data_IF_843607686422
#
_entry.id   IF_843607686422
#
_cell.length_a   1.000
_cell.length_b   1.000
_cell.length_c   1.000
_cell.angle_alpha   90.00
_cell.angle_beta   90.00
_cell.angle_gamma   90.00
#
_symmetry.space_group_name_H-M   'P 1'
#
loop_
_entity.id
_entity.type
_entity.pdbx_description
1 polymer ?
#
# COMPACT_ATOMS: atom_id res chain seq x y z
N UNK A 1 -1.20 26.20 -4.21
CA UNK A 1 -0.99 25.05 -3.97
C UNK A 1 -1.90 24.17 -3.54
N UNK A 2 -2.42 22.86 -3.75
CA UNK A 2 -2.76 22.31 -3.53
C UNK A 2 -3.70 22.35 -2.24
N UNK A 3 -4.52 21.85 -1.76
CA UNK A 3 -5.36 21.94 -0.94
C UNK A 3 -5.87 20.86 -0.19
N UNK A 4 -5.55 19.56 0.74
CA UNK A 4 -5.77 18.30 1.46
C UNK A 4 -6.70 18.57 2.47
N UNK A 5 -7.57 17.39 1.90
CA UNK A 5 -8.87 16.95 2.85
C UNK A 5 -8.56 15.56 3.21
N UNK A 6 -8.84 14.90 4.67
CA UNK A 6 -8.62 14.15 5.19
C UNK A 6 -9.84 13.13 5.71
N UNK A 7 -10.33 12.34 4.75
CA UNK A 7 -11.65 11.65 5.73
C UNK A 7 -11.20 10.24 6.56
N UNK A 8 -11.47 10.45 7.95
CA UNK A 8 -10.52 9.45 8.75
C UNK A 8 -11.72 8.56 9.22
N UNK A 9 -11.35 7.20 9.27
CA UNK A 9 -12.11 6.77 10.50
C UNK A 9 -11.89 6.78 11.33
N UNK A 10 -13.20 7.31 12.86
CA UNK A 10 -12.50 7.54 13.99
C UNK A 10 -11.64 6.56 15.31
N UNK A 11 -12.36 4.98 14.45
CA UNK A 11 -11.89 4.18 15.62
C UNK A 11 -11.09 4.79 17.33
N UNK A 12 -11.98 5.03 17.86
CA UNK A 12 -11.80 5.30 19.41
C UNK A 12 -10.46 6.60 19.72
N UNK A 13 -9.80 7.47 18.14
CA UNK A 13 -8.87 8.32 18.33
C UNK A 13 -9.76 9.64 19.45
N UNK A 14 -9.40 9.96 20.71
CA UNK A 14 -9.53 10.77 21.49
C UNK A 14 -8.39 12.06 21.28
N UNK A 15 -6.93 11.75 21.08
CA UNK A 15 -6.76 12.80 21.12
C UNK A 15 -5.70 12.91 19.78
N UNK A 16 -5.29 14.26 19.88
CA UNK A 16 -4.39 14.42 18.64
C UNK A 16 -2.99 14.51 18.45
N UNK A 17 -2.36 13.20 18.19
CA UNK A 17 -1.04 12.30 18.18
C UNK A 17 -0.72 12.00 17.17
N UNK A 18 0.34 11.79 17.12
CA UNK A 18 1.28 11.21 16.26
C UNK A 18 1.57 12.08 14.65
N UNK A 19 0.98 11.01 13.62
CA UNK A 19 0.24 11.72 12.15
C UNK A 19 -1.16 13.02 12.10
N UNK A 20 -1.80 13.09 13.09
CA UNK A 20 -2.96 14.16 13.18
C UNK A 20 -2.12 15.05 13.47
N UNK A 21 -1.34 15.73 14.28
CA UNK A 21 -0.26 16.72 14.50
C UNK A 21 0.26 16.81 13.21
N UNK A 22 0.63 15.93 12.53
CA UNK A 22 1.40 16.67 10.99
C UNK A 22 -0.13 17.04 10.33
N UNK A 23 -0.67 16.06 9.81
CA UNK A 23 -1.57 16.41 8.84
C UNK A 23 -2.40 18.12 9.28
N UNK A 24 -2.11 18.41 10.72
CA UNK A 24 -3.01 20.06 11.72
C UNK A 24 -1.78 21.04 10.78
N UNK A 25 -0.07 20.37 11.29
CA UNK A 25 0.79 21.28 10.97
C UNK A 25 1.03 22.09 9.72
N UNK A 26 0.52 20.83 8.40
CA UNK A 26 0.57 20.86 7.51
C UNK A 26 -0.60 21.75 6.88
N UNK A 27 -1.49 21.71 7.64
CA UNK A 27 -2.99 22.90 6.82
C UNK A 27 -4.00 21.72 6.23
N UNK A 28 -3.56 20.85 6.91
CA UNK A 28 -4.91 19.34 6.10
C UNK A 28 -6.29 19.58 6.84
N UNK A 29 -6.87 19.59 6.11
CA UNK A 29 -8.50 19.61 6.81
C UNK A 29 -8.98 17.99 7.63
N UNK A 30 -9.68 17.88 8.75
CA UNK A 30 -9.55 16.73 9.02
C UNK A 30 -10.97 16.37 9.35
N UNK A 31 -11.41 15.21 8.92
CA UNK A 31 -12.71 14.73 9.04
C UNK A 31 -13.57 13.44 9.25
N UNK A 32 -13.84 13.14 10.59
CA UNK A 32 -13.55 11.84 11.31
C UNK A 32 -14.85 11.68 10.80
N UNK A 33 -15.29 10.33 10.48
CA UNK A 33 -16.32 9.15 10.17
C UNK A 33 -16.28 8.44 11.44
N UNK A 34 -17.61 7.71 12.21
CA UNK A 34 -18.06 6.89 13.50
C UNK A 34 -18.40 5.73 12.83
N UNK A 35 -17.29 5.25 11.93
CA UNK A 35 -17.75 3.97 11.17
C UNK A 35 -16.40 2.84 11.27
N UNK A 36 -16.43 1.53 11.23
CA UNK A 36 -15.40 0.66 11.09
C UNK A 36 -15.59 0.15 9.68
N UNK A 37 -16.25 0.37 8.57
CA UNK A 37 -16.38 0.27 7.33
C UNK A 37 -15.20 1.15 6.37
N UNK A 38 -15.18 1.24 5.23
CA UNK A 38 -14.24 1.75 4.23
C UNK A 38 -15.05 2.15 2.93
N UNK A 39 -16.17 1.30 3.17
CA UNK A 39 -17.03 1.46 2.08
C UNK A 39 -17.80 2.89 2.78
N UNK A 40 -18.12 3.37 3.78
CA UNK A 40 -18.63 4.78 4.24
C UNK A 40 -17.61 5.94 3.41
N UNK A 41 -16.14 5.61 3.72
CA UNK A 41 -15.54 6.87 3.79
C UNK A 41 -15.02 6.81 2.29
N UNK A 42 -15.37 5.84 1.54
CA UNK A 42 -15.20 6.02 -0.09
C UNK A 42 -16.89 6.40 -0.79
N UNK A 43 -17.60 6.28 -0.16
CA UNK A 43 -19.23 7.00 -0.82
C UNK A 43 -18.77 8.52 -0.01
N UNK A 44 -18.85 8.98 1.26
CA UNK A 44 -17.99 10.36 1.63
C UNK A 44 -17.02 11.03 0.73
N UNK A 45 -15.76 10.04 0.06
CA UNK A 45 -15.09 10.74 -0.47
C UNK A 45 -15.47 11.43 -1.54
N UNK A 46 -16.54 10.05 -2.81
CA UNK A 46 -16.97 10.29 -4.01
C UNK A 46 -18.15 11.48 -3.85
N UNK A 47 -18.94 11.56 -2.69
CA UNK A 47 -19.68 13.32 -2.36
C UNK A 47 -18.80 14.42 -2.09
N UNK A 48 -18.23 13.98 -1.96
CA UNK A 48 -16.76 15.43 -1.36
C UNK A 48 -16.60 16.06 -2.91
N UNK A 49 -15.80 14.89 -3.94
CA UNK A 49 -15.62 15.14 -4.98
C UNK A 49 -16.61 15.86 -5.92
N UNK A 50 -17.70 15.50 -5.76
CA UNK A 50 -18.38 16.09 -6.43
C UNK A 50 -19.07 17.94 -6.11
N UNK A 51 -19.18 17.82 -4.87
CA UNK A 51 -19.48 19.02 -3.94
C UNK A 51 -18.05 20.40 -4.64
N UNK A 52 -17.20 19.59 -4.55
CA UNK A 52 -15.84 20.26 -5.06
C UNK A 52 -15.69 20.19 -6.72
N UNK A 53 -16.27 19.55 -7.51
CA UNK A 53 -16.77 19.91 -8.68
C UNK A 53 -18.07 20.78 -9.04
N UNK A 54 -18.31 20.89 -8.10
CA UNK A 54 -20.07 21.84 -8.23
C UNK A 54 -19.38 23.45 -7.91
N UNK A 55 -18.05 23.51 -6.65
CA UNK A 55 -17.36 24.41 -6.18
C UNK A 55 -16.45 24.94 -7.47
N UNK A 56 -16.07 23.77 -8.26
CA UNK A 56 -15.15 24.79 -9.76
C UNK A 56 -13.94 24.21 -9.20
N UNK A 57 -13.49 23.34 -8.08
CA UNK A 57 -12.78 23.01 -7.61
C UNK A 57 -12.70 21.52 -8.63
N UNK A 58 -10.89 20.70 -8.45
CA UNK A 58 -10.79 19.49 -9.45
C UNK A 58 -10.10 18.67 -8.33
N UNK A 59 -11.14 17.83 -7.37
CA UNK A 59 -10.98 17.17 -6.52
C UNK A 59 -9.76 15.76 -7.10
N UNK A 60 -8.64 15.18 -6.73
CA UNK A 60 -7.77 14.20 -7.12
C UNK A 60 -8.16 12.50 -5.54
N UNK A 61 -9.39 12.09 -5.41
CA UNK A 61 -9.42 11.06 -4.91
C UNK A 61 -8.72 10.00 -4.39
N UNK A 62 -7.68 10.19 -2.90
CA UNK A 62 -6.51 9.01 -3.00
C UNK A 62 -7.51 8.15 -1.44
N UNK A 63 -7.61 6.79 -2.05
CA UNK A 63 -8.13 5.45 -1.28
C UNK A 63 -7.01 5.36 -0.31
N UNK A 64 -7.72 4.64 0.43
CA UNK A 64 -6.42 3.81 1.52
C UNK A 64 -5.27 3.23 0.66
N UNK A 65 -3.99 3.46 1.30
CA UNK A 65 -2.90 3.20 1.42
C UNK A 65 -2.16 3.59 0.04
N UNK A 66 -3.28 4.66 -0.73
CA UNK A 66 -3.02 4.98 -2.41
C UNK A 66 -2.72 3.73 -3.22
N UNK A 67 -3.51 2.94 -2.66
CA UNK A 67 -3.82 1.79 -3.70
C UNK A 67 -4.29 1.58 -4.71
N UNK A 68 -4.18 2.34 -5.60
CA UNK A 68 -4.84 2.91 -7.12
C UNK A 68 -3.61 2.26 -8.28
N UNK A 69 -3.95 1.84 -9.74
CA UNK A 69 -3.39 1.79 -10.30
C UNK A 69 -2.36 2.75 -11.00
N UNK A 70 -2.60 3.88 -10.85
CA UNK A 70 -1.19 4.97 -11.10
C UNK A 70 -0.71 4.23 -10.04
N UNK A 71 -0.91 4.76 -8.96
CA UNK A 71 0.40 4.53 -7.31
C UNK A 71 0.59 3.26 -7.35
N UNK A 72 0.28 2.18 -7.81
CA UNK A 72 1.23 0.77 -8.17
C UNK A 72 2.70 1.38 -8.88
N UNK A 73 2.49 1.98 -9.73
CA UNK A 73 3.90 1.87 -10.49
C UNK A 73 4.74 2.43 -9.86
N UNK A 74 4.43 3.17 -8.93
CA UNK A 74 5.64 4.18 -8.01
C UNK A 74 6.55 2.70 -7.63
N UNK A 75 6.21 1.47 -7.33
CA UNK A 75 6.45 0.28 -6.75
C UNK A 75 7.15 -0.02 -7.92
N UNK A 76 6.85 -0.09 -9.58
CA UNK A 76 7.26 -0.76 -10.39
C UNK A 76 8.87 0.14 -10.65
N UNK A 77 8.67 1.67 -10.04
CA UNK A 77 10.24 1.52 -10.51
C UNK A 77 10.96 2.01 -9.28
N UNK A 78 10.32 1.32 -8.10
CA UNK A 78 11.34 0.72 -6.61
C UNK A 78 12.43 -0.36 -7.16
N UNK A 79 11.07 -1.54 -7.77
CA UNK A 79 11.71 -2.54 -8.28
C UNK A 79 12.91 -2.48 -9.37
N UNK A 80 13.02 -1.37 -10.37
CA UNK A 80 14.26 -1.09 -10.83
C UNK A 80 15.42 -0.47 -10.71
N UNK A 81 15.16 0.23 -9.44
CA UNK A 81 16.19 0.02 -8.38
C UNK A 81 17.24 -0.81 -7.73
N UNK A 82 15.87 -1.09 -6.87
CA UNK A 82 16.43 -2.57 -6.68
C UNK A 82 17.24 -3.00 -7.84
N UNK A 83 17.17 -4.00 -8.67
CA UNK A 83 17.61 -4.29 -10.18
C UNK A 83 18.93 -3.81 -10.07
N UNK A 84 19.02 -2.51 -10.76
CA UNK A 84 20.31 -1.89 -10.53
C UNK A 84 21.03 -1.73 -9.71
N UNK A 85 20.77 -1.65 -8.47
CA UNK A 85 21.82 -1.95 -6.97
C UNK A 85 21.65 -2.79 -6.42
N UNK A 86 21.21 -4.39 -6.96
CA UNK A 86 21.45 -5.79 -6.60
C UNK A 86 22.48 -6.36 -7.81
N UNK A 87 22.65 -6.00 -9.17
CA UNK A 87 23.24 -5.58 -10.06
C UNK A 87 24.91 -5.50 -9.80
N UNK A 88 25.08 -3.90 -9.29
CA UNK A 88 26.10 -3.01 -8.75
C UNK A 88 26.85 -3.79 -7.31
N UNK A 89 25.92 -4.52 -6.37
CA UNK A 89 26.67 -5.37 -5.69
C UNK A 89 26.79 -6.93 -6.33
N UNK A 90 26.62 -7.24 -7.60
CA UNK A 90 26.95 -8.65 -7.57
C UNK A 90 26.21 -9.66 -6.83
N UNK A 91 24.55 -9.15 -6.50
CA UNK A 91 23.61 -10.02 -5.87
C UNK A 91 22.60 -10.60 -7.25
N UNK A 92 21.67 -11.01 -6.41
CA UNK A 92 20.25 -11.97 -7.30
C UNK A 92 19.33 -11.74 -6.29
N UNK A 93 18.80 -10.99 -6.08
CA UNK A 93 17.25 -11.64 -4.98
C UNK A 93 16.55 -12.55 -5.79
N UNK A 94 16.72 -13.54 -4.88
CA UNK A 94 15.50 -14.53 -4.88
C UNK A 94 13.97 -14.61 -4.37
N UNK A 95 13.91 -13.30 -3.61
CA UNK A 95 12.96 -12.98 -2.90
C UNK A 95 12.77 -11.26 -3.08
N UNK A 96 11.37 -11.26 -3.26
CA UNK A 96 10.65 -9.58 -2.69
C UNK A 96 9.45 -10.03 -1.82
N UNK A 97 9.50 -9.33 -0.44
CA UNK A 97 8.43 -9.85 0.71
C UNK A 97 8.34 -8.60 1.34
N UNK A 98 6.91 -8.16 1.07
CA UNK A 98 6.85 -6.99 1.25
C UNK A 98 5.21 -7.31 2.49
N UNK A 99 4.86 -6.25 3.80
CA UNK A 99 3.53 -6.76 4.01
C UNK A 99 2.56 -5.64 3.02
N UNK A 100 1.02 -6.15 3.34
CA UNK A 100 0.35 -5.94 2.39
C UNK A 100 -1.29 -5.79 3.29
N UNK A 101 -1.01 -4.53 3.40
CA UNK A 101 -2.67 -3.41 4.35
C UNK A 101 -3.40 -2.97 2.90
N UNK A 102 -3.27 -3.16 1.40
CA UNK A 102 -4.25 -2.19 0.92
C UNK A 102 -3.83 -2.91 -0.58
N UNK A 103 -2.86 -3.38 -0.82
CA UNK A 103 -2.12 -4.45 -2.19
C UNK A 103 -1.06 -3.63 -2.91
N UNK A 104 -1.24 -2.08 -3.12
CA UNK A 104 -0.68 -1.22 -4.19
C UNK A 104 1.27 -1.46 -4.00
N UNK A 105 1.40 -1.33 -3.29
CA UNK A 105 2.54 -1.96 -2.63
C UNK A 105 3.59 -3.11 -3.28
N UNK A 106 2.98 -4.18 -2.94
CA UNK A 106 3.05 -5.90 -3.28
C UNK A 106 2.50 -5.38 -4.99
N UNK A 107 1.81 -5.43 -5.45
CA UNK A 107 1.27 -5.21 -6.81
C UNK A 107 1.91 -4.27 -7.48
N UNK A 108 3.03 -3.16 -7.45
CA UNK A 108 3.89 -2.61 -7.86
C UNK A 108 4.95 -3.36 -8.06
N UNK A 109 5.50 -4.56 -6.61
CA UNK A 109 6.63 -5.20 -6.47
C UNK A 109 6.31 -6.16 -7.66
N UNK A 110 5.36 -6.94 -7.86
CA UNK A 110 4.93 -8.04 -8.48
C UNK A 110 5.51 -7.81 -10.18
N UNK A 111 4.52 -6.83 -10.56
CA UNK A 111 4.58 -5.84 -11.86
C UNK A 111 6.13 -5.65 -11.93
N UNK A 112 7.05 -5.23 -11.04
CA UNK A 112 8.39 -4.64 -11.36
C UNK A 112 9.10 -5.94 -11.76
N UNK A 113 9.01 -6.81 -10.75
CA UNK A 113 9.89 -8.10 -10.56
C UNK A 113 9.49 -9.00 -12.23
N UNK A 114 8.74 -8.94 -12.29
CA UNK A 114 8.03 -9.46 -13.96
C UNK A 114 8.80 -9.05 -15.06
N UNK A 115 9.17 -7.42 -14.64
CA UNK A 115 9.90 -6.60 -16.11
C UNK A 115 11.68 -6.50 -15.86
N UNK A 116 11.86 -6.93 -14.44
CA UNK A 116 13.29 -6.72 -14.23
C UNK A 116 14.14 -7.33 -13.27
N UNK A 117 13.02 -7.93 -12.69
CA UNK A 117 14.15 -9.45 -12.28
C UNK A 117 13.07 -10.41 -12.31
N UNK A 118 12.82 -11.55 -13.17
CA UNK A 118 12.17 -12.76 -13.82
C UNK A 118 12.36 -13.74 -13.17
N UNK A 119 13.01 -14.01 -12.42
CA UNK A 119 13.39 -15.04 -11.47
C UNK A 119 13.15 -14.83 -9.99
N UNK A 120 13.19 -13.46 -9.56
CA UNK A 120 12.79 -13.03 -8.32
C UNK A 120 11.02 -13.42 -7.91
N UNK A 121 10.71 -13.81 -7.07
CA UNK A 121 9.35 -14.62 -6.63
C UNK A 121 9.00 -13.60 -5.14
N UNK A 122 7.94 -12.87 -5.59
CA UNK A 122 7.27 -12.23 -4.39
C UNK A 122 6.09 -12.74 -3.70
N UNK A 123 6.57 -12.59 -2.62
CA UNK A 123 5.58 -12.64 -1.32
C UNK A 123 4.71 -11.48 -0.54
N UNK A 124 3.57 -11.53 -0.49
CA UNK A 124 2.80 -10.64 0.32
C UNK A 124 2.35 -11.07 1.23
N UNK A 125 2.86 -10.68 2.74
CA UNK A 125 1.74 -10.94 3.66
C UNK A 125 0.93 -9.94 3.51
N UNK A 126 -0.13 -10.78 4.30
CA UNK A 126 -1.10 -10.15 4.29
C UNK A 126 -1.72 -9.48 6.44
N UNK A 127 -1.98 -8.20 6.25
CA UNK A 127 -1.93 -7.86 7.54
C UNK A 127 -3.25 -7.44 7.77
N UNK A 128 -4.45 -7.79 7.18
CA UNK A 128 -5.59 -7.76 7.19
C UNK A 128 -6.30 -9.16 6.95
N UNK A 129 -7.65 -9.31 6.61
CA UNK A 129 -8.48 -10.43 6.10
C UNK A 129 -8.85 -10.08 4.83
N UNK A 130 -8.39 -9.27 3.89
CA UNK A 130 -9.30 -8.82 3.03
C UNK A 130 -8.44 -9.99 2.00
N UNK A 131 -9.02 -10.18 0.28
CA UNK A 131 -8.87 -10.83 -0.57
C UNK A 131 -7.69 -10.02 -0.81
N UNK A 132 -6.38 -10.13 -0.76
CA UNK A 132 -5.31 -9.73 -1.09
C UNK A 132 -4.53 -9.77 -2.51
N UNK A 133 -5.00 -11.15 -2.90
CA UNK A 133 -4.47 -12.58 -3.91
C UNK A 133 -5.19 -11.53 -5.21
N UNK A 134 -6.22 -11.41 -5.00
CA UNK A 134 -7.32 -10.87 -5.96
C UNK A 134 -6.62 -9.45 -6.04
N UNK A 135 -6.88 -8.61 -5.20
CA UNK A 135 -6.61 -6.97 -5.19
C UNK A 135 -5.54 -6.69 -6.09
N UNK A 136 -4.05 -7.28 -5.77
CA UNK A 136 -2.82 -7.33 -6.09
C UNK A 136 -2.84 -7.56 -7.24
N UNK A 137 -3.41 -8.88 -7.87
CA UNK A 137 -3.39 -9.14 -9.39
C UNK A 137 -4.03 -8.19 -10.20
N UNK A 138 -4.99 -7.66 -9.75
CA UNK A 138 -6.24 -6.53 -10.06
C UNK A 138 -5.26 -5.19 -10.57
N UNK A 139 -4.65 -4.91 -9.60
CA UNK A 139 -4.01 -3.75 -9.30
C UNK A 139 -2.62 -3.88 -10.39
N UNK A 140 -1.80 -5.03 -10.03
CA UNK A 140 -0.93 -5.03 -10.69
C UNK A 140 -0.63 -5.33 -12.49
N UNK A 141 -2.33 -6.01 -13.00
CA UNK A 141 -2.84 -6.06 -14.37
C UNK A 141 -3.46 -4.18 -14.43
N UNK A 142 -3.90 -3.73 -14.32
CA UNK A 142 -4.17 -2.59 -14.86
C UNK A 142 -3.52 -1.51 -14.94
N UNK A 143 -1.82 -1.70 -13.74
CA UNK A 143 -0.98 -0.79 -14.07
C UNK A 143 0.30 -1.16 -15.18
N UNK A 144 0.09 -2.67 -15.42
CA UNK A 144 0.39 -3.36 -16.80
C UNK A 144 0.27 -2.27 -17.88
N UNK A 145 -1.76 -2.40 -17.89
CA UNK A 145 -2.10 -1.89 -18.91
C UNK A 145 -1.81 -0.29 -19.36
N UNK A 146 -1.06 0.45 -18.21
CA UNK A 146 -0.79 1.58 -18.22
C UNK A 146 0.44 2.12 -18.76
N UNK A 147 1.37 1.05 -18.89
CA UNK A 147 2.86 0.77 -19.54
C UNK A 147 2.96 0.03 -20.99
N UNK A 148 1.19 -0.08 -21.34
CA UNK A 148 1.28 -0.94 -22.63
C UNK A 148 1.92 -2.27 -22.28
N UNK A 149 2.10 -2.30 -21.86
CA UNK A 149 2.85 -4.13 -21.05
C UNK A 149 1.26 -5.13 -20.36
N UNK A 150 1.95 -6.04 -20.77
CA UNK A 150 1.74 -7.49 -19.85
C UNK A 150 2.46 -7.85 -18.80
N UNK A 151 1.66 -8.50 -17.81
CA UNK A 151 2.32 -9.65 -16.85
C UNK A 151 2.49 -10.64 -17.89
N UNK A 152 3.78 -11.53 -17.42
CA UNK A 152 4.49 -12.02 -17.84
C UNK A 152 4.78 -13.01 -16.45
N UNK A 153 4.09 -13.91 -16.05
CA UNK A 153 4.66 -14.36 -14.75
C UNK A 153 4.61 -16.06 -15.06
N UNK A 154 5.03 -16.90 -14.14
CA UNK A 154 4.46 -18.33 -13.69
C UNK A 154 3.71 -18.40 -12.27
N UNK A 155 3.12 -19.09 -12.64
CA UNK A 155 1.90 -19.37 -11.29
C UNK A 155 2.68 -19.07 -9.60
N UNK A 156 3.96 -20.06 -9.51
CA UNK A 156 4.68 -19.96 -8.52
C UNK A 156 6.22 -18.43 -8.48
N UNK A 157 5.41 -17.40 -9.20
CA UNK A 157 6.49 -16.21 -8.90
C UNK A 157 5.37 -15.37 -7.65
N UNK A 158 4.45 -15.91 -7.49
CA UNK A 158 3.19 -14.97 -6.11
C UNK A 158 2.62 -16.14 -5.79
N UNK A 159 2.88 -15.14 -4.23
CA UNK A 159 1.80 -16.04 -2.98
C UNK A 159 1.35 -15.26 -2.22
N UNK A 160 0.16 -15.40 -1.04
CA UNK A 160 0.06 -14.24 -0.30
C UNK A 160 0.59 -15.49 0.80
N UNK A 161 0.91 -14.41 1.70
CA UNK A 161 0.87 -15.58 3.21
C UNK A 161 -0.19 -14.48 4.62
N UNK A 162 -0.95 -15.07 5.24
CA UNK A 162 -1.14 -14.00 5.67
C UNK A 162 -0.98 -13.98 7.52
N UNK A 163 -0.61 -13.22 7.99
CA UNK A 163 -0.52 -13.20 9.40
C UNK A 163 -1.21 -11.75 10.30
N UNK A 164 -2.49 -11.90 10.64
CA UNK A 164 -3.12 -10.82 10.91
C UNK A 164 -3.52 -10.45 12.64
N UNK A 165 -2.61 -11.49 13.59
CA UNK A 165 -2.99 -12.00 14.62
C UNK A 165 -4.46 -11.20 15.36
N UNK A 166 -4.49 -10.47 16.29
CA UNK A 166 -5.10 -9.41 16.94
C UNK A 166 -6.09 -8.82 16.27
N UNK A 167 -5.51 -7.70 14.71
CA UNK A 167 -5.69 -7.25 14.12
C UNK A 167 -5.15 -6.00 13.24
N UNK A 168 -5.62 -5.09 12.63
CA UNK A 168 -4.49 -4.56 12.05
C UNK A 168 -3.95 -3.39 12.31
N UNK A 169 -2.44 -3.46 12.84
CA UNK A 169 -1.82 -2.43 13.85
C UNK A 169 -2.41 -2.60 15.62
N UNK A 170 -1.87 -3.80 15.40
CA UNK A 170 -2.58 -4.62 17.19
C UNK A 170 -1.00 -4.85 16.89
N UNK A 171 -0.19 -4.66 18.37
CA UNK A 171 1.22 -5.23 18.64
C UNK A 171 0.58 -6.95 18.62
N UNK A 172 1.10 -8.18 18.24
CA UNK A 172 1.15 -9.42 18.50
C UNK A 172 2.36 -9.60 19.50
N UNK A 173 1.99 -10.31 21.22
CA UNK A 173 3.10 -10.05 21.80
C UNK A 173 4.38 -11.49 21.64
N UNK A 174 3.59 -12.54 20.47
CA UNK A 174 4.53 -13.44 20.10
C UNK A 174 5.53 -13.07 19.07
N UNK A 175 5.12 -11.65 18.84
CA UNK A 175 6.45 -11.37 17.67
C UNK A 175 7.50 -10.46 18.40
N UNK A 176 7.28 -9.86 19.65
CA UNK A 176 8.39 -9.03 19.93
C UNK A 176 9.72 -9.83 20.33
N UNK A 177 9.70 -10.97 20.56
CA UNK A 177 11.19 -11.82 20.62
C UNK A 177 11.80 -11.72 19.02
N UNK A 178 11.19 -12.24 17.89
CA UNK A 178 11.89 -11.61 16.60
C UNK A 178 12.13 -10.40 16.48
N UNK A 179 11.67 -9.11 16.72
CA UNK A 179 11.72 -7.98 16.39
C UNK A 179 13.12 -7.98 17.46
N UNK A 180 12.72 -8.28 18.86
CA UNK A 180 13.94 -8.47 19.34
C UNK A 180 15.29 -8.47 19.10
N UNK A 181 15.37 -9.70 18.29
CA UNK A 181 16.38 -10.90 17.40
C UNK A 181 17.28 -9.64 16.25
N UNK A 182 16.10 -9.47 15.67
CA UNK A 182 16.07 -8.89 14.38
C UNK A 182 16.99 -7.55 14.19
N UNK A 183 15.99 -6.81 15.47
CA UNK A 183 17.16 -5.43 15.87
C UNK A 183 18.50 -5.42 16.41
N UNK A 184 18.85 -6.90 17.27
CA UNK A 184 19.93 -7.28 17.62
C UNK A 184 21.30 -7.76 16.63
N UNK A 185 20.40 -7.65 15.53
CA UNK A 185 21.62 -8.60 14.47
C UNK A 185 21.78 -7.58 13.06
N UNK A 186 20.78 -6.97 13.39
CA UNK A 186 20.53 -5.73 11.19
C UNK A 186 20.27 -4.55 11.90
N UNK A 187 20.80 -4.20 13.01
CA UNK A 187 20.39 -2.56 13.84
C UNK A 187 19.36 -1.63 13.63
#
# INVERSE_FOLDING_TARGET
GMRCELLLKKRGVTDRRGNLVLDEVYGASVRFFDTDDYADIYEAMNERSIELAEEGHRAYPIPVGGSTTLGTLGYVGCVREIAQQAKAAGMRPAHLVSATGSGGTTAGLLLGASLELPETKVTGIGVDDEPFEDIVSQLAAGAAELLEGTISRREDDFSMVYHVGAGYAVPNPEDTPYLEELARTEG
#
